data_IF_222753844243
#
_entry.id   IF_222753844243
#
_cell.length_a   1.000
_cell.length_b   1.000
_cell.length_c   1.000
_cell.angle_alpha   90.00
_cell.angle_beta   90.00
_cell.angle_gamma   90.00
#
_symmetry.space_group_name_H-M   'P 1'
#
loop_
_entity.id
_entity.type
_entity.pdbx_description
1 polymer ?
#
# COMPACT_ATOMS: atom_id res chain seq x y z
N UNK A 1 -6.23 4.02 6.69
CA UNK A 1 -5.89 2.80 5.90
C UNK A 1 -5.66 3.52 4.55
N UNK A 2 -4.45 2.72 3.57
CA UNK A 2 -4.01 2.67 2.34
C UNK A 2 -5.27 2.93 1.70
N UNK A 3 -5.09 3.87 0.72
CA UNK A 3 -6.38 4.03 -0.12
C UNK A 3 -4.97 3.57 -1.79
N UNK A 4 -5.83 3.49 -3.04
CA UNK A 4 -4.92 2.85 -3.74
C UNK A 4 -6.04 2.78 -5.05
N UNK A 5 -5.64 2.98 -6.16
CA UNK A 5 -6.34 3.04 -7.23
C UNK A 5 -5.50 1.66 -8.38
N UNK A 6 -6.53 1.00 -9.24
CA UNK A 6 -6.38 -0.17 -10.31
C UNK A 6 -5.67 0.39 -11.35
N UNK A 7 -4.26 -0.01 -11.73
CA UNK A 7 -3.40 0.25 -12.52
C UNK A 7 -4.44 0.07 -14.09
N UNK A 8 -4.21 1.00 -15.20
CA UNK A 8 -5.02 0.78 -16.43
C UNK A 8 -4.48 -0.57 -16.80
N UNK A 9 -5.39 -1.27 -17.89
CA UNK A 9 -5.92 -2.63 -18.07
C UNK A 9 -4.37 -2.80 -18.95
N UNK A 10 -3.99 -1.69 -20.17
CA UNK A 10 -3.27 -1.64 -20.72
C UNK A 10 -1.95 -1.60 -20.47
N UNK A 11 -1.68 -1.49 -19.14
CA UNK A 11 -0.02 -1.30 -18.45
C UNK A 11 -0.17 -2.82 -17.67
N UNK A 12 -0.99 -2.98 -17.24
CA UNK A 12 -0.88 -4.43 -16.76
C UNK A 12 -0.73 -5.47 -17.52
N UNK A 13 -1.55 -5.51 -18.59
CA UNK A 13 -1.47 -6.32 -20.14
C UNK A 13 0.17 -6.31 -20.51
N UNK A 14 0.72 -5.74 -20.46
CA UNK A 14 1.88 -5.14 -21.01
C UNK A 14 3.19 -5.80 -19.83
N UNK A 15 2.91 -5.65 -18.45
CA UNK A 15 3.47 -6.18 -17.54
C UNK A 15 3.62 -7.98 -17.65
N UNK A 16 2.14 -8.26 -18.06
CA UNK A 16 2.18 -9.65 -17.70
C UNK A 16 2.29 -10.40 -19.68
N UNK A 17 2.83 -9.31 -20.49
CA UNK A 17 3.00 -9.88 -22.19
C UNK A 17 3.73 -11.86 -22.53
N UNK A 18 4.60 -11.77 -21.88
CA UNK A 18 5.32 -13.01 -21.57
C UNK A 18 4.86 -13.96 -20.68
N UNK A 19 3.43 -13.98 -20.36
CA UNK A 19 3.47 -15.29 -19.51
C UNK A 19 2.03 -15.53 -19.46
N UNK A 20 1.71 -16.77 -19.93
CA UNK A 20 0.11 -17.34 -20.20
C UNK A 20 -0.83 -18.29 -19.14
N UNK A 21 -0.52 -18.15 -18.01
CA UNK A 21 -1.01 -18.69 -16.85
C UNK A 21 -0.83 -17.43 -15.55
N UNK A 22 -1.70 -16.97 -15.17
CA UNK A 22 -1.88 -15.55 -14.38
C UNK A 22 -2.31 -15.67 -12.94
N UNK A 23 -2.00 -15.50 -11.98
CA UNK A 23 -2.81 -15.27 -10.56
C UNK A 23 -2.94 -14.22 -10.28
N UNK A 24 -4.28 -13.54 -10.73
CA UNK A 24 -4.78 -12.12 -9.84
C UNK A 24 -4.99 -12.47 -8.21
N UNK A 25 -3.78 -11.65 -7.13
CA UNK A 25 -4.38 -12.04 -5.47
C UNK A 25 -4.59 -10.89 -5.36
N UNK A 26 -5.70 -10.96 -4.92
CA UNK A 26 -6.77 -9.67 -3.97
C UNK A 26 -6.05 -9.37 -2.66
N UNK A 27 -5.99 -8.53 -1.95
CA UNK A 27 -5.43 -8.21 -0.54
C UNK A 27 -7.15 -7.45 0.03
N UNK A 28 -7.89 -8.60 0.55
CA UNK A 28 -8.90 -8.46 1.57
C UNK A 28 -8.74 -7.32 2.62
N UNK A 29 -7.39 -6.61 2.67
CA UNK A 29 -7.31 -5.69 3.84
C UNK A 29 -7.67 -3.68 3.36
N UNK A 30 -6.54 -3.20 3.63
CA UNK A 30 -6.71 -1.73 3.54
C UNK A 30 -7.31 -1.50 2.18
N UNK A 31 -7.19 -1.88 1.12
CA UNK A 31 -7.46 -1.27 -0.55
C UNK A 31 -9.05 -2.01 -0.66
N UNK A 32 -9.69 -2.88 0.05
CA UNK A 32 -10.79 -3.62 -0.32
C UNK A 32 -12.22 -2.11 0.19
N UNK A 33 -11.69 -1.75 0.81
CA UNK A 33 -12.07 -0.54 1.88
C UNK A 33 -11.96 0.84 0.29
N UNK A 34 -11.34 0.99 -0.22
CA UNK A 34 -11.37 1.74 -1.40
C UNK A 34 -11.74 1.13 -3.17
N UNK A 35 -12.66 -0.15 -2.71
CA UNK A 35 -12.87 -0.75 -3.82
C UNK A 35 -12.00 -1.06 -5.06
N UNK A 36 -10.69 -0.89 -4.73
CA UNK A 36 -9.34 -1.34 -5.83
C UNK A 36 -9.16 -2.39 -5.66
N UNK A 37 -8.41 -3.51 -4.11
CA UNK A 37 -8.66 -4.91 -4.02
C UNK A 37 -9.71 -5.80 -3.52
N UNK A 38 -9.71 -6.72 -3.29
CA UNK A 38 -10.20 -8.00 -2.40
C UNK A 38 -11.08 -8.45 -3.33
N UNK A 39 -11.76 -9.60 -3.33
CA UNK A 39 -11.96 -10.53 -3.82
C UNK A 39 -12.81 -10.10 -5.24
N UNK A 40 -14.22 -9.74 -5.35
CA UNK A 40 -14.81 -8.73 -5.72
C UNK A 40 -13.75 -8.17 -6.97
N UNK A 41 -12.99 -7.38 -6.55
CA UNK A 41 -12.01 -6.64 -7.57
C UNK A 41 -11.40 -7.55 -8.17
N UNK A 42 -10.48 -8.22 -7.48
CA UNK A 42 -9.69 -10.15 -8.24
C UNK A 42 -10.70 -9.86 -9.29
N UNK A 43 -11.59 -10.99 -8.90
CA UNK A 43 -12.67 -11.43 -9.72
C UNK A 43 -12.67 -10.82 -11.33
N UNK A 44 -13.21 -9.56 -11.18
CA UNK A 44 -13.56 -8.13 -12.18
C UNK A 44 -12.11 -8.16 -12.58
N UNK A 45 -11.81 -8.23 -12.11
CA UNK A 45 -10.36 -7.58 -12.99
C UNK A 45 -9.56 -8.84 -13.81
N UNK A 46 -9.44 -9.95 -13.77
CA UNK A 46 -9.21 -11.17 -14.01
C UNK A 46 -10.00 -11.45 -15.34
N UNK A 47 -11.47 -11.38 -15.10
CA UNK A 47 -12.14 -11.19 -16.18
C UNK A 47 -11.77 -10.33 -17.10
N UNK A 48 -11.61 -9.51 -17.08
CA UNK A 48 -11.67 -7.85 -17.69
C UNK A 48 -10.13 -7.66 -18.63
N UNK A 49 -9.57 -8.27 -17.79
CA UNK A 49 -8.17 -8.61 -18.02
C UNK A 49 -7.77 -9.71 -19.29
N UNK A 50 -8.72 -11.08 -19.15
CA UNK A 50 -8.32 -12.15 -20.37
C UNK A 50 -9.47 -11.49 -21.55
N UNK A 51 -9.93 -11.18 -21.26
CA UNK A 51 -11.08 -10.26 -22.03
C UNK A 51 -10.42 -9.12 -23.11
N UNK A 52 -9.58 -8.50 -22.69
CA UNK A 52 -8.54 -7.56 -22.79
C UNK A 52 -7.11 -8.17 -23.84
N UNK A 53 -6.97 -9.05 -23.69
CA UNK A 53 -5.58 -9.78 -23.98
C UNK A 53 -5.94 -10.26 -25.05
N UNK A 54 -7.30 -11.04 -24.74
CA UNK A 54 -8.02 -11.94 -26.11
C UNK A 54 -8.34 -11.14 -27.39
N UNK A 55 -8.93 -9.80 -26.80
CA UNK A 55 -9.38 -9.19 -28.10
C UNK A 55 -8.61 -7.87 -28.67
N UNK A 56 -7.34 -7.73 -27.94
CA UNK A 56 -6.44 -6.53 -28.35
C UNK A 56 -5.11 -7.46 -29.31
N UNK A 57 -4.45 -8.62 -28.15
CA UNK A 57 -3.37 -9.30 -28.39
C UNK A 57 -3.64 -10.78 -29.01
N UNK A 58 -4.99 -11.03 -29.17
CA UNK A 58 -5.18 -12.26 -30.40
C UNK A 58 -4.15 -13.42 -29.39
N UNK A 59 -4.07 -13.31 -28.01
CA UNK A 59 -3.43 -14.54 -26.99
C UNK A 59 -4.63 -14.91 -26.09
N UNK A 60 -4.26 -16.05 -25.90
CA UNK A 60 -4.56 -17.17 -25.46
C UNK A 60 -3.95 -17.18 -23.89
N UNK A 61 -4.79 -16.70 -22.46
CA UNK A 61 -4.28 -16.67 -21.54
C UNK A 61 -5.48 -17.06 -20.83
N UNK A 62 -4.74 -17.53 -19.53
CA UNK A 62 -5.32 -18.45 -18.32
C UNK A 62 -5.13 -17.74 -17.56
N UNK A 63 -6.09 -16.94 -16.80
CA UNK A 63 -6.19 -16.03 -15.33
C UNK A 63 -6.93 -16.43 -14.22
N UNK A 64 -6.64 -16.85 -13.15
CA UNK A 64 -7.24 -17.19 -11.73
C UNK A 64 -6.97 -15.86 -11.16
N UNK A 65 -7.88 -15.96 -10.32
CA UNK A 65 -7.87 -15.20 -8.92
C UNK A 65 -8.25 -15.84 -7.60
N UNK A 66 -7.53 -15.11 -6.64
CA UNK A 66 -7.45 -15.52 -4.97
C UNK A 66 -7.43 -14.45 -4.30
N UNK A 67 -8.03 -14.22 -2.90
CA UNK A 67 -7.83 -12.97 -1.82
C UNK A 67 -7.69 -13.90 -0.77
N UNK A 68 -6.26 -13.41 -0.06
CA UNK A 68 -5.95 -13.64 1.27
C UNK A 68 -6.51 -12.11 2.10
N UNK A 69 -6.17 -12.12 3.09
CA UNK A 69 -7.29 -11.36 4.24
C UNK A 69 -5.91 -10.52 4.27
N UNK A 70 -4.73 -10.43 4.47
CA UNK A 70 -3.54 -9.52 4.17
C UNK A 70 -2.59 -9.99 3.06
N UNK A 71 -1.89 -9.13 2.59
CA UNK A 71 -0.75 -9.07 1.92
C UNK A 71 0.30 -8.38 2.40
N UNK A 72 0.54 -7.55 3.44
CA UNK A 72 1.47 -7.32 4.38
C UNK A 72 1.79 -7.59 5.54
N UNK A 73 1.31 -9.31 5.30
CA UNK A 73 1.53 -9.72 6.99
C UNK A 73 1.52 -11.64 6.26
N UNK A 74 2.67 -11.84 6.22
CA UNK A 74 3.18 -13.25 6.03
C UNK A 74 2.70 -14.39 6.01
N UNK A 75 1.83 -14.28 7.50
CA UNK A 75 1.39 -15.25 7.50
C UNK A 75 0.46 -15.96 6.68
N UNK A 76 -0.34 -15.23 5.89
CA UNK A 76 -1.30 -15.68 5.14
C UNK A 76 -1.29 -15.99 3.43
N UNK A 77 0.39 -16.02 3.22
CA UNK A 77 0.75 -16.38 2.15
C UNK A 77 0.73 -18.04 2.03
N UNK A 78 1.24 -18.97 3.05
CA UNK A 78 0.73 -19.92 2.75
C UNK A 78 -0.38 -20.15 2.45
N UNK A 79 -1.65 -19.75 2.60
CA UNK A 79 -2.74 -19.96 1.67
C UNK A 79 -2.79 -19.83 0.33
N UNK A 80 -1.99 -19.36 -0.54
CA UNK A 80 -1.75 -19.34 -1.57
C UNK A 80 -0.47 -20.21 -1.99
N UNK A 81 -0.08 -21.13 -1.38
CA UNK A 81 1.35 -21.59 -2.06
C UNK A 81 0.65 -22.23 -2.90
N UNK A 82 -0.20 -23.15 -3.29
CA UNK A 82 0.06 -24.16 -4.66
C UNK A 82 -0.54 -23.63 -5.49
N UNK A 83 -1.46 -22.48 -5.44
CA UNK A 83 -1.78 -21.69 -6.57
C UNK A 83 -0.73 -20.83 -7.10
N UNK A 84 0.41 -20.85 -6.51
CA UNK A 84 1.65 -20.00 -6.73
C UNK A 84 2.53 -20.29 -7.43
N UNK A 85 2.75 -21.93 -6.79
CA UNK A 85 3.18 -22.96 -7.43
C UNK A 85 2.56 -23.30 -9.28
N UNK A 86 1.28 -23.14 -9.49
CA UNK A 86 0.72 -23.64 -10.55
C UNK A 86 0.99 -22.08 -11.44
N UNK A 87 1.31 -20.82 -11.29
CA UNK A 87 1.22 -20.23 -12.07
C UNK A 87 2.69 -19.42 -12.41
N UNK A 88 2.29 -19.22 -13.73
CA UNK A 88 3.86 -18.37 -14.44
C UNK A 88 4.34 -16.86 -13.93
N UNK A 89 3.09 -16.28 -13.40
CA UNK A 89 3.48 -15.09 -12.57
C UNK A 89 2.27 -14.47 -11.99
N UNK A 90 2.16 -13.37 -10.88
CA UNK A 90 1.06 -13.27 -10.13
C UNK A 90 1.26 -11.17 -10.63
N UNK A 91 -0.13 -11.06 -10.65
CA UNK A 91 -0.81 -9.80 -10.41
C UNK A 91 -1.19 -9.07 -8.62
N UNK A 92 -0.64 -8.41 -8.29
CA UNK A 92 -0.76 -8.28 -6.55
C UNK A 92 -1.94 -7.03 -6.72
N UNK A 93 -3.10 -7.56 -6.23
CA UNK A 93 -4.09 -6.53 -6.04
C UNK A 93 -3.73 -6.02 -4.68
N UNK A 94 -2.71 -5.96 -4.25
CA UNK A 94 -2.17 -4.70 -3.08
C UNK A 94 -1.52 -3.88 -2.73
N UNK A 95 -1.74 -3.18 -2.02
CA UNK A 95 -0.53 -1.75 -2.02
C UNK A 95 0.91 -2.36 -2.39
N UNK A 96 1.97 -1.28 -2.73
CA UNK A 96 3.44 -1.68 -2.90
C UNK A 96 4.00 -2.57 -1.88
N UNK A 97 3.48 -2.11 -0.26
CA UNK A 97 3.96 -3.06 0.75
C UNK A 97 3.73 -4.73 0.45
N UNK A 98 2.39 -4.72 -0.15
CA UNK A 98 2.18 -6.60 -0.61
C UNK A 98 2.79 -7.10 -1.37
N UNK A 99 2.99 -5.88 -2.34
CA UNK A 99 3.66 -6.54 -3.62
C UNK A 99 4.95 -7.17 -3.38
N UNK A 100 6.26 -6.27 -2.64
CA UNK A 100 6.65 -6.46 -1.91
C UNK A 100 7.37 -7.67 -0.90
N UNK A 101 6.45 -7.86 0.13
CA UNK A 101 5.96 -9.16 1.34
C UNK A 101 6.03 -10.36 0.24
N UNK A 102 5.45 -10.31 -1.07
CA UNK A 102 4.71 -11.21 -1.75
C UNK A 102 6.47 -11.98 -2.84
N UNK A 103 7.16 -10.65 -3.36
CA UNK A 103 8.74 -11.05 -3.75
C UNK A 103 9.69 -11.81 -2.54
N UNK A 104 9.25 -11.21 -1.42
CA UNK A 104 10.04 -11.76 -0.36
C UNK A 104 9.79 -13.27 -0.26
N UNK A 105 8.70 -13.82 -0.07
CA UNK A 105 8.09 -15.33 0.23
C UNK A 105 7.95 -16.18 -1.06
N UNK A 106 7.69 -15.30 -2.15
CA UNK A 106 7.88 -15.88 -3.70
C UNK A 106 8.74 -15.67 -4.56
N UNK A 107 10.43 -15.67 -3.92
CA UNK A 107 11.45 -15.26 -4.84
C UNK A 107 11.45 -15.57 -6.50
N UNK A 108 10.74 -16.78 -6.49
CA UNK A 108 11.18 -17.57 -7.89
C UNK A 108 9.70 -17.29 -9.15
N UNK A 109 8.29 -16.55 -8.14
CA UNK A 109 7.53 -16.12 -9.14
C UNK A 109 7.36 -14.41 -9.48
N UNK A 110 7.82 -13.93 -10.74
CA UNK A 110 7.20 -12.86 -10.88
C UNK A 110 6.13 -12.04 -10.83
N UNK A 111 6.40 -11.29 -9.41
CA UNK A 111 5.14 -10.37 -9.09
C UNK A 111 4.86 -9.03 -9.13
N UNK A 112 3.71 -9.00 -10.08
CA UNK A 112 3.52 -7.54 -10.72
C UNK A 112 2.68 -6.90 -10.07
N UNK A 113 2.88 -5.27 -9.83
CA UNK A 113 1.73 -4.27 -8.70
C UNK A 113 0.19 -4.93 -9.80
N UNK A 114 -0.80 -4.39 -9.56
CA UNK A 114 -2.13 -4.00 -9.93
C UNK A 114 -2.26 -3.13 -9.62
N UNK A 115 -1.97 -2.09 -8.42
CA UNK A 115 -2.58 -1.36 -8.12
C UNK A 115 -1.24 -0.37 -8.21
N UNK A 116 -1.94 1.53 -8.06
CA UNK A 116 -0.78 2.82 -7.74
C UNK A 116 -1.35 2.91 -6.22
N UNK A 117 -0.60 2.52 -5.74
CA UNK A 117 -0.27 2.96 -4.46
C UNK A 117 -0.28 4.72 -4.08
N UNK A 118 -1.90 5.05 -2.71
CA UNK A 118 -1.82 6.54 -3.38
C UNK A 118 -1.77 7.28 -1.74
N UNK A 119 -1.90 6.67 -0.42
CA UNK A 119 -1.35 6.89 0.95
C UNK A 119 -2.22 6.79 1.72
N UNK A 120 -2.01 7.26 3.10
CA UNK A 120 -3.23 7.06 3.93
C UNK A 120 -4.11 7.82 4.27
N UNK A 121 -5.35 7.04 3.95
CA UNK A 121 -6.59 7.88 3.78
C UNK A 121 -7.98 7.98 4.50
N UNK A 122 -8.58 8.52 4.60
CA UNK A 122 -9.73 7.65 5.51
C UNK A 122 -11.07 8.48 4.48
N UNK A 123 -12.14 7.48 4.32
CA UNK A 123 -13.17 8.16 3.59
C UNK A 123 -13.88 8.62 3.92
N UNK A 124 -14.96 9.87 3.42
CA UNK A 124 -16.06 11.17 3.47
C UNK A 124 -17.42 10.78 3.25
N UNK A 125 -17.41 10.38 1.94
CA UNK A 125 -18.34 9.99 1.67
C UNK A 125 -18.31 8.79 0.46
N UNK A 126 -19.35 7.94 0.23
CA UNK A 126 -18.84 6.38 -0.83
C UNK A 126 -18.31 6.73 -1.94
N UNK A 127 -16.91 6.11 -3.01
CA UNK A 127 -16.14 7.28 -3.74
C UNK A 127 -15.56 8.37 -3.42
N UNK A 128 -15.18 8.65 -2.13
CA UNK A 128 -14.34 9.81 -2.00
C UNK A 128 -13.70 9.62 -0.99
N UNK A 129 -12.24 9.64 -1.25
CA UNK A 129 -10.95 9.51 -0.05
C UNK A 129 -10.07 10.59 -0.04
N UNK A 130 -9.77 11.00 0.86
CA UNK A 130 -8.98 12.15 1.22
C UNK A 130 -7.60 11.89 1.98
N UNK A 131 -6.44 12.32 2.47
CA UNK A 131 -5.20 11.75 2.79
C UNK A 131 -5.31 12.46 4.17
N UNK A 132 -5.07 12.24 4.91
CA UNK A 132 -5.40 12.66 6.39
C UNK A 132 -3.68 12.27 7.19
N UNK A 133 -2.90 11.34 6.92
CA UNK A 133 -1.38 10.97 7.36
C UNK A 133 -0.43 11.02 6.52
N UNK A 134 0.78 11.75 6.27
CA UNK A 134 2.10 11.91 5.79
C UNK A 134 2.49 10.61 5.88
N UNK A 135 2.47 9.75 7.41
CA UNK A 135 3.32 8.76 8.36
C UNK A 135 4.33 9.09 8.46
N UNK A 136 4.86 10.75 8.87
CA UNK A 136 5.82 10.83 9.52
C UNK A 136 6.96 10.75 10.22
N UNK A 137 6.32 9.29 11.06
CA UNK A 137 6.84 8.97 12.26
C UNK A 137 7.16 9.75 13.96
N UNK A 138 6.72 11.22 13.68
CA UNK A 138 6.89 11.74 14.61
C UNK A 138 5.46 12.84 14.69
N UNK A 139 4.53 12.32 15.65
CA UNK A 139 3.00 12.89 15.65
C UNK A 139 2.80 13.50 16.64
N UNK A 140 2.17 14.83 16.34
CA UNK A 140 1.67 16.06 16.92
C UNK A 140 0.47 16.65 16.79
N UNK A 141 -0.50 15.39 16.62
CA UNK A 141 -1.77 15.91 16.21
C UNK A 141 -2.50 16.02 18.03
N UNK A 142 -1.92 15.96 19.07
CA UNK A 142 -1.92 16.35 20.42
C UNK A 142 -2.27 17.97 20.47
N UNK A 143 -1.32 18.68 19.60
CA UNK A 143 -1.30 19.68 19.78
C UNK A 143 -1.90 20.44 18.62
N UNK A 144 -2.73 20.15 17.24
CA UNK A 144 -3.57 20.45 16.77
C UNK A 144 -4.63 19.77 16.61
N UNK A 145 -5.34 19.65 17.87
CA UNK A 145 -6.89 19.46 17.98
C UNK A 145 -7.27 18.13 17.04
N UNK A 146 -5.79 16.96 16.44
CA UNK A 146 -6.19 15.83 16.07
C UNK A 146 -6.77 15.87 14.60
N UNK A 147 -5.92 17.10 13.93
CA UNK A 147 -5.68 17.82 12.59
C UNK A 147 -4.47 17.56 12.15
N UNK A 148 -4.35 16.87 11.21
CA UNK A 148 -3.05 16.92 10.53
C UNK A 148 -2.24 18.40 9.55
N UNK A 149 -1.33 19.16 10.17
CA UNK A 149 -1.12 20.30 9.73
C UNK A 149 -0.44 20.15 8.28
N UNK A 150 0.58 18.78 8.27
CA UNK A 150 1.76 18.01 7.46
C UNK A 150 0.46 17.71 6.03
N UNK A 151 0.27 16.41 6.49
CA UNK A 151 -0.75 15.97 5.27
C UNK A 151 -2.05 17.04 4.66
N UNK A 152 -2.50 17.40 5.61
CA UNK A 152 -3.72 18.54 5.02
C UNK A 152 -3.32 19.69 4.64
N UNK A 153 -2.52 20.36 4.65
CA UNK A 153 -2.12 21.59 4.39
C UNK A 153 -0.98 21.41 3.00
N UNK A 154 -1.66 22.25 1.85
CA UNK A 154 -0.89 22.25 1.22
C UNK A 154 0.44 23.15 0.75
N UNK A 155 0.93 23.75 2.09
CA UNK A 155 1.95 24.11 1.78
C UNK A 155 2.94 23.11 3.24
N UNK A 156 2.33 21.91 3.56
CA UNK A 156 3.11 21.48 4.73
C UNK A 156 3.49 22.45 5.97
N UNK A 157 2.80 23.05 6.08
CA UNK A 157 3.61 24.05 7.50
C UNK A 157 2.89 23.35 8.58
N UNK A 158 4.04 23.48 9.57
CA UNK A 158 4.11 22.61 10.85
C UNK A 158 3.52 24.09 11.40
N UNK A 159 3.95 25.37 11.53
CA UNK A 159 3.78 26.54 12.13
C UNK A 159 2.59 27.49 11.26
N UNK A 160 1.22 27.18 11.29
CA UNK A 160 0.30 28.05 10.74
C UNK A 160 -0.17 28.75 11.71
N UNK A 161 -1.10 29.91 10.79
CA UNK A 161 -1.56 29.83 10.27
C UNK A 161 -0.76 30.87 8.82
N UNK A 162 -0.55 30.70 7.46
CA UNK A 162 0.16 30.67 6.47
C UNK A 162 -0.11 32.56 6.25
N UNK A 163 -1.38 33.23 6.80
CA UNK A 163 -2.10 33.66 5.91
C UNK A 163 -2.98 33.74 4.85
N UNK A 164 -2.47 32.96 4.33
CA UNK A 164 -3.63 33.06 2.79
C UNK A 164 -4.37 31.90 3.13
N UNK A 165 -5.46 32.34 3.71
CA UNK A 165 -6.43 31.33 3.75
C UNK A 165 -7.86 32.36 3.93
N UNK A 166 -8.78 32.26 3.33
CA UNK A 166 -9.93 33.15 2.98
C UNK A 166 -11.21 32.44 3.33
N UNK A 167 -12.17 33.10 4.36
CA UNK A 167 -13.44 32.42 4.72
C UNK A 167 -13.51 30.85 5.40
N UNK A 168 -11.98 30.09 5.86
CA UNK A 168 -11.81 28.41 6.06
C UNK A 168 -11.19 27.97 5.24
N UNK A 169 -11.08 28.42 3.10
CA UNK A 169 -10.83 27.88 2.58
C UNK A 169 -9.05 28.34 2.50
N UNK A 170 -8.01 27.50 1.18
CA UNK A 170 -6.98 27.54 1.15
C UNK A 170 -6.69 28.70 -0.07
N UNK A 171 -5.75 29.43 -0.17
CA UNK A 171 -5.50 30.21 -1.30
C UNK A 171 -5.06 29.25 -2.82
N UNK A 172 -4.84 28.18 -2.79
CA UNK A 172 -4.11 27.33 -3.59
C UNK A 172 -5.37 26.82 -4.36
N UNK A 173 -6.44 26.40 -3.62
CA UNK A 173 -8.25 26.34 -4.46
C UNK A 173 -9.24 26.50 -3.76
N UNK A 174 -9.44 27.92 -3.50
CA UNK A 174 -10.26 28.32 -2.72
C UNK A 174 -11.82 27.31 -2.37
N UNK A 175 -12.15 27.17 -3.74
CA UNK A 175 -13.00 26.54 -4.12
C UNK A 175 -13.58 24.87 -3.65
N UNK A 176 -12.24 23.95 -3.32
CA UNK A 176 -12.08 22.79 -2.92
C UNK A 176 -11.84 22.58 -1.64
N UNK A 177 -10.29 23.21 -1.72
CA UNK A 177 -9.48 23.05 -0.13
C UNK A 177 -10.02 23.50 0.96
N UNK A 178 -10.51 23.05 2.04
CA UNK A 178 -10.62 23.46 3.17
C UNK A 178 -9.03 23.81 3.65
N UNK A 179 -9.05 24.81 4.54
CA UNK A 179 -7.90 25.00 5.21
C UNK A 179 -7.44 24.61 6.53
N UNK A 180 -6.99 23.64 6.73
CA UNK A 180 -6.83 22.96 8.10
C UNK A 180 -6.49 23.72 9.06
N UNK A 181 -5.68 24.63 9.13
CA UNK A 181 -5.40 25.48 10.38
C UNK A 181 -6.37 26.62 10.60
N UNK A 182 -7.31 26.70 9.58
CA UNK A 182 -8.90 27.48 9.98
C UNK A 182 -9.42 26.12 10.72
N UNK A 183 -9.65 24.72 10.64
CA UNK A 183 -9.98 23.90 10.90
C UNK A 183 -9.32 23.67 11.95
N UNK A 184 -8.38 24.04 12.12
CA UNK A 184 -7.74 23.78 14.01
C UNK A 184 -7.63 24.36 14.81
N UNK A 185 -8.26 25.97 14.20
CA UNK A 185 -8.28 26.91 15.46
C UNK A 185 -9.92 26.34 15.94
N UNK A 186 -10.56 26.03 15.02
CA UNK A 186 -12.24 26.09 15.27
C UNK A 186 -12.25 24.68 16.49
N UNK A 187 -11.49 23.61 15.80
CA UNK A 187 -11.62 22.65 16.97
C UNK A 187 -11.06 22.99 17.88
N UNK A 188 -9.45 23.43 18.41
CA UNK A 188 -9.05 23.56 19.19
C UNK A 188 -10.14 24.58 20.41
N UNK A 189 -10.72 25.35 19.89
CA UNK A 189 -11.60 26.69 20.66
C UNK A 189 -12.69 25.26 21.24
N UNK A 190 -13.65 24.77 20.10
CA UNK A 190 -14.27 23.81 20.57
C UNK A 190 -14.24 22.97 21.76
N UNK A 191 -12.72 22.72 21.69
CA UNK A 191 -12.22 21.72 22.95
C UNK A 191 -11.70 22.45 24.13
N UNK A 192 -11.85 23.31 23.88
CA UNK A 192 -10.96 24.26 25.37
C UNK A 192 -9.58 24.51 25.11
N UNK A 193 -8.97 24.05 24.27
CA UNK A 193 -7.75 24.06 23.80
C UNK A 193 -6.74 25.04 22.86
N UNK A 194 -7.30 25.94 22.78
CA UNK A 194 -7.14 27.03 22.42
C UNK A 194 -5.45 27.78 22.74
N UNK A 195 -4.63 27.22 23.43
CA UNK A 195 -3.48 28.05 24.35
C UNK A 195 -2.42 27.31 23.00
N UNK A 196 -2.73 25.42 22.32
CA UNK A 196 -2.17 24.91 21.69
C UNK A 196 -1.38 25.62 20.31
N UNK A 197 -2.49 26.72 19.77
CA UNK A 197 -2.13 27.27 18.89
C UNK A 197 -0.72 28.44 19.01
N UNK A 198 -0.49 28.56 20.07
CA UNK A 198 0.37 29.74 20.52
C UNK A 198 2.05 28.53 20.85
N UNK A 199 1.72 27.61 20.65
CA UNK A 199 2.97 26.95 20.91
C UNK A 199 3.65 27.12 19.79
N UNK A 200 5.30 27.44 19.58
CA UNK A 200 5.93 27.23 18.67
C UNK A 200 6.84 25.62 18.26
N UNK A 201 5.96 24.67 17.25
CA UNK A 201 6.70 23.92 17.03
C UNK A 201 8.26 23.92 16.40
N UNK A 202 9.38 23.09 17.18
CA UNK A 202 10.52 23.28 16.98
C UNK A 202 10.85 22.62 14.97
N UNK A 203 11.96 22.36 14.54
CA UNK A 203 11.84 21.88 13.11
C UNK A 203 11.84 20.56 13.48
N UNK A 204 10.89 19.94 12.47
CA UNK A 204 10.61 18.77 12.46
C UNK A 204 11.66 17.69 12.70
N UNK A 205 11.62 16.77 13.07
CA UNK A 205 12.73 15.39 12.80
C UNK A 205 12.53 14.91 12.26
N UNK A 206 12.89 14.97 10.71
CA UNK A 206 12.65 14.18 9.65
C UNK A 206 13.38 12.75 9.32
N UNK A 207 14.42 12.67 10.62
CA UNK A 207 14.60 11.18 10.13
C UNK A 207 13.89 9.69 10.58
N UNK A 208 12.90 10.07 11.38
CA UNK A 208 11.87 9.12 11.06
C UNK A 208 11.11 9.31 9.97
N UNK A 209 10.98 10.46 8.92
CA UNK A 209 10.48 10.06 7.57
C UNK A 209 10.43 9.22 6.49
N UNK A 210 10.55 9.11 5.33
CA UNK A 210 11.27 8.30 4.37
C UNK A 210 12.31 9.48 3.77
N UNK A 211 12.78 10.66 4.04
CA UNK A 211 13.62 11.38 4.12
C UNK A 211 14.93 11.23 4.40
N UNK A 212 14.33 10.62 6.47
CA UNK A 212 15.83 10.16 6.59
C UNK A 212 16.58 8.52 6.35
N UNK A 213 15.83 8.20 5.34
CA UNK A 213 16.18 6.81 4.76
C UNK A 213 14.88 5.21 4.94
N UNK A 214 15.55 4.45 5.04
CA UNK A 214 15.03 2.69 5.42
C UNK A 214 14.33 3.17 6.82
N UNK A 215 13.01 3.05 7.38
CA UNK A 215 12.79 2.90 8.53
C UNK A 215 12.65 1.93 8.77
N UNK A 216 13.12 1.51 9.82
CA UNK A 216 12.51 0.45 10.68
C UNK A 216 12.13 0.57 12.40
N UNK A 217 11.01 -0.34 12.57
CA UNK A 217 10.27 -0.69 13.87
C UNK A 217 11.01 -1.72 13.90
N UNK A 218 11.11 -1.56 14.84
CA UNK A 218 11.73 -2.85 16.37
C UNK A 218 11.10 -2.89 17.59
N UNK A 219 10.20 -4.02 17.61
CA UNK A 219 9.36 -4.12 19.59
C UNK A 219 10.15 -5.47 19.73
N UNK A 220 11.53 -4.76 20.55
CA UNK A 220 12.34 -5.95 21.07
C UNK A 220 11.65 -7.08 21.89
N UNK A 221 10.20 -6.86 22.03
CA UNK A 221 9.12 -7.65 23.49
C UNK A 221 8.61 -8.48 22.47
N UNK A 222 8.45 -8.24 21.02
CA UNK A 222 7.71 -9.22 20.12
C UNK A 222 8.37 -9.61 18.97
N UNK A 223 9.94 -9.00 18.53
CA UNK A 223 10.48 -9.58 17.65
C UNK A 223 11.22 -10.78 18.29
N UNK A 224 10.44 -12.08 17.81
CA UNK A 224 11.26 -13.64 17.93
C UNK A 224 12.36 -13.34 16.63
N UNK A 225 13.44 -12.98 17.29
CA UNK A 225 14.80 -13.10 16.06
C UNK A 225 14.63 -14.34 15.39
N UNK A 226 14.00 -15.93 16.10
CA UNK A 226 14.12 -17.05 15.45
C UNK A 226 13.38 -16.76 14.18
N UNK A 227 11.97 -16.19 13.69
CA UNK A 227 11.28 -16.36 12.50
C UNK A 227 11.98 -15.94 11.28
N UNK A 228 13.22 -14.78 11.59
CA UNK A 228 14.31 -14.57 10.17
C UNK A 228 14.55 -15.41 9.93
N UNK A 229 15.42 -16.34 10.91
CA UNK A 229 16.24 -17.68 11.15
C UNK A 229 15.70 -18.70 10.24
N UNK A 230 14.17 -19.14 10.30
CA UNK A 230 13.40 -20.03 10.20
C UNK A 230 13.00 -19.84 8.57
N UNK A 231 12.58 -18.60 8.26
CA UNK A 231 12.52 -18.09 6.99
C UNK A 231 13.53 -18.09 6.20
N UNK A 232 14.92 -17.44 6.55
CA UNK A 232 16.01 -18.39 6.35
C UNK A 232 16.53 -19.53 5.62
N UNK A 233 16.20 -20.44 6.59
CA UNK A 233 16.29 -21.51 6.39
C UNK A 233 15.41 -22.36 5.43
N UNK A 234 14.12 -21.91 5.32
CA UNK A 234 13.07 -22.65 4.40
C UNK A 234 13.50 -21.96 2.96
N UNK A 235 13.91 -20.81 2.85
CA UNK A 235 14.00 -20.22 1.57
C UNK A 235 15.69 -21.17 1.32
N UNK A 236 16.59 -21.44 1.98
CA UNK A 236 17.62 -22.52 2.03
C UNK A 236 17.36 -23.78 1.74
N UNK A 237 16.40 -24.01 2.17
CA UNK A 237 15.90 -25.63 2.10
C UNK A 237 15.43 -25.33 0.42
N UNK A 238 14.62 -24.85 0.20
CA UNK A 238 13.83 -24.70 -1.16
C UNK A 238 14.96 -24.52 -2.31
N UNK A 239 15.72 -23.72 -1.92
CA UNK A 239 17.08 -23.50 -3.14
C UNK A 239 17.83 -24.87 -3.46
N UNK A 240 18.10 -25.41 -1.99
CA UNK A 240 18.93 -26.88 -1.95
C UNK A 240 18.12 -28.24 -2.73
N UNK A 241 16.75 -27.61 -2.73
CA UNK A 241 15.69 -28.89 -3.45
C UNK A 241 15.74 -29.05 -4.62
N UNK A 242 15.59 -27.39 -5.20
CA UNK A 242 15.65 -27.19 -6.39
C UNK A 242 16.82 -27.27 -6.97
N UNK A 243 17.99 -27.09 -6.42
CA UNK A 243 19.39 -27.71 -7.06
C UNK A 243 19.41 -29.45 -7.23
N UNK A 244 19.09 -29.71 -6.34
CA UNK A 244 18.79 -31.61 -6.06
C UNK A 244 18.24 -31.85 -6.89
N UNK A 245 17.02 -31.58 -7.58
CA UNK A 245 16.08 -31.94 -7.95
C UNK A 245 17.03 -32.12 -9.87
N UNK A 246 17.67 -30.16 -10.10
CA UNK A 246 18.26 -30.07 -11.25
C UNK A 246 19.30 -31.01 -11.89
N UNK A 247 20.29 -31.49 -10.16
CA UNK A 247 21.02 -32.41 -10.60
C UNK A 247 20.80 -33.79 -10.90
N UNK A 248 19.61 -34.10 -10.65
CA UNK A 248 19.10 -35.72 -10.70
C UNK A 248 18.74 -35.78 -11.90
N UNK A 249 18.14 -34.47 -12.68
CA UNK A 249 17.82 -34.56 -14.43
C UNK A 249 18.87 -33.97 -15.29
N UNK A 250 19.88 -34.30 -14.96
CA UNK A 250 21.13 -34.09 -15.30
C UNK A 250 22.37 -35.46 -15.88
N UNK A 251 21.66 -36.46 -15.44
CA UNK A 251 22.32 -37.28 -15.18
C UNK A 251 21.99 -38.86 -16.21
N UNK A 252 21.30 -38.36 -17.09
CA UNK A 252 19.90 -39.42 -17.58
C UNK A 252 20.31 -39.21 -19.55
#
# INVERSE_FOLDING_TARGET
MIVAEQKPMEEIAEMIKDFNKILILGCGGCVSVCLSGGEKEAGIMASALKMFVKNNQNRDIEITHMTIARQCDWEYFDMVKDAMAETQACVCIGCGAGVQGLVDVYPNVPIFPGLNTGGLAVGKVPGVWEERCAGCGNCILHLTGGLCPIARCSKHILNGPCGGSEKGMCEVDPKTIECVWHLIYERLKSIGKLDNIYKIMPMKDWSASSDGGVRHLTREDMAKLDAEEEHKKNVELEKKAEEAEAAAKGQG
#
